data_IF_731215686277
#
_entry.id   IF_731215686277
#
_cell.length_a   1.000
_cell.length_b   1.000
_cell.length_c   1.000
_cell.angle_alpha   90.00
_cell.angle_beta   90.00
_cell.angle_gamma   90.00
#
_symmetry.space_group_name_H-M   'P 1'
#
loop_
_entity.id
_entity.type
_entity.pdbx_description
1 polymer ?
#
# COMPACT_ATOMS: atom_id res chain seq x y z
N UNK A 1 -37.65 -32.47 -41.76
CA UNK A 1 -36.61 -31.91 -42.15
C UNK A 1 -35.90 -30.87 -41.70
N UNK A 2 -34.56 -31.04 -40.68
CA UNK A 2 -33.85 -29.58 -39.87
C UNK A 2 -34.03 -28.24 -40.90
N UNK A 3 -33.38 -27.62 -40.07
CA UNK A 3 -32.73 -27.29 -38.60
C UNK A 3 -32.47 -25.58 -38.69
N UNK A 4 -32.68 -25.57 -36.94
CA UNK A 4 -32.38 -24.67 -36.09
C UNK A 4 -31.84 -23.40 -36.33
N UNK A 5 -31.90 -22.51 -36.03
CA UNK A 5 -31.22 -20.83 -36.01
C UNK A 5 -31.56 -19.89 -34.81
N UNK A 6 -30.93 -20.02 -34.18
CA UNK A 6 -30.28 -19.76 -32.64
C UNK A 6 -30.96 -18.26 -32.03
N UNK A 7 -31.52 -17.92 -31.12
CA UNK A 7 -31.56 -17.18 -30.32
C UNK A 7 -30.69 -15.91 -30.07
N UNK A 8 -30.06 -14.58 -30.61
CA UNK A 8 -29.06 -13.69 -30.21
C UNK A 8 -29.57 -13.35 -28.60
N UNK A 9 -29.20 -13.31 -27.67
CA UNK A 9 -29.10 -13.08 -26.11
C UNK A 9 -28.74 -11.48 -26.41
N UNK A 10 -29.25 -10.26 -26.25
CA UNK A 10 -28.93 -8.69 -26.18
C UNK A 10 -28.29 -8.90 -24.44
N UNK A 11 -27.20 -8.79 -23.56
CA UNK A 11 -26.81 -8.84 -22.97
C UNK A 11 -25.25 -8.89 -22.48
N UNK A 12 -24.30 -8.56 -23.24
CA UNK A 12 -23.11 -8.56 -22.68
C UNK A 12 -22.00 -7.30 -23.18
N UNK A 13 -22.58 -6.38 -22.85
CA UNK A 13 -21.50 -5.67 -22.86
C UNK A 13 -21.21 -4.40 -21.91
N UNK A 14 -20.70 -4.58 -20.81
CA UNK A 14 -20.64 -3.81 -19.45
C UNK A 14 -19.12 -4.01 -18.71
N UNK A 15 -18.63 -5.38 -19.19
CA UNK A 15 -17.95 -5.49 -18.09
C UNK A 15 -16.38 -6.29 -18.23
N UNK A 16 -15.91 -5.41 -19.24
CA UNK A 16 -14.78 -5.57 -19.74
C UNK A 16 -13.98 -3.69 -19.82
N UNK A 17 -14.67 -2.90 -19.46
CA UNK A 17 -14.42 -1.33 -19.18
C UNK A 17 -13.62 -1.36 -18.01
N UNK A 18 -14.37 -1.72 -17.31
CA UNK A 18 -13.89 -1.58 -15.32
C UNK A 18 -12.42 -2.40 -14.93
N UNK A 19 -12.63 -3.31 -15.56
CA UNK A 19 -11.09 -4.29 -15.99
C UNK A 19 -10.09 -3.49 -16.41
N UNK A 20 -10.38 -3.18 -17.53
CA UNK A 20 -8.79 -2.50 -17.92
C UNK A 20 -8.77 -1.04 -17.22
N UNK A 21 -9.91 -0.53 -16.76
CA UNK A 21 -9.86 0.73 -15.85
C UNK A 21 -9.03 0.87 -14.62
N UNK A 22 -9.44 -0.26 -14.00
CA UNK A 22 -8.19 -0.98 -12.55
C UNK A 22 -6.91 -1.82 -12.40
N UNK A 23 -6.79 -2.46 -13.68
CA UNK A 23 -5.48 -2.92 -13.69
C UNK A 23 -4.66 -1.60 -14.61
N UNK A 24 -5.04 -0.63 -15.42
CA UNK A 24 -4.51 1.18 -15.33
C UNK A 24 -4.19 1.47 -13.82
N UNK A 25 -4.49 1.26 -12.72
CA UNK A 25 -5.08 1.79 -11.55
C UNK A 25 -3.60 1.31 -10.80
N UNK A 26 -2.88 0.49 -10.93
CA UNK A 26 -2.21 -0.38 -10.37
C UNK A 26 -0.45 -0.81 -11.22
N UNK A 27 -0.82 -0.72 -13.01
CA UNK A 27 0.12 -0.72 -13.63
C UNK A 27 0.56 0.63 -14.38
N UNK A 28 0.21 1.81 -13.29
CA UNK A 28 1.13 2.89 -13.29
C UNK A 28 2.45 2.96 -12.89
N UNK A 29 3.62 3.23 -12.76
CA UNK A 29 5.07 3.00 -12.14
C UNK A 29 4.82 4.03 -11.16
N UNK A 30 3.61 3.97 -10.21
CA UNK A 30 3.58 4.45 -9.03
C UNK A 30 4.68 4.71 -8.25
N UNK A 31 5.46 3.16 -7.80
CA UNK A 31 7.12 3.13 -7.38
C UNK A 31 7.89 4.12 -7.94
N UNK A 32 7.50 3.94 -8.98
CA UNK A 32 8.89 4.84 -9.90
C UNK A 32 8.82 6.71 -9.78
N UNK A 33 7.27 6.65 -9.56
CA UNK A 33 7.04 8.03 -8.97
C UNK A 33 7.01 8.25 -7.65
N UNK A 34 6.73 7.61 -6.97
CA UNK A 34 7.79 7.63 -5.79
C UNK A 34 9.06 7.86 -5.39
N UNK A 35 9.62 7.08 -5.86
CA UNK A 35 10.95 7.44 -5.70
C UNK A 35 11.59 8.24 -6.58
N UNK A 36 10.97 9.15 -7.45
CA UNK A 36 11.36 10.33 -8.37
C UNK A 36 10.63 11.26 -7.52
N UNK A 37 9.61 11.28 -6.56
CA UNK A 37 9.52 11.76 -5.34
C UNK A 37 10.21 11.78 -4.00
N UNK A 38 10.94 11.72 -3.98
CA UNK A 38 11.85 10.83 -2.84
C UNK A 38 11.85 11.72 -1.57
N UNK A 39 12.22 13.21 -1.49
CA UNK A 39 12.53 13.77 -0.96
C UNK A 39 11.00 15.03 -0.53
N UNK A 40 9.67 14.87 -1.38
CA UNK A 40 8.82 15.50 -1.23
C UNK A 40 8.06 14.05 -0.16
N UNK A 41 8.22 12.91 -0.78
CA UNK A 41 8.00 11.99 0.52
C UNK A 41 8.45 12.01 2.22
N UNK A 42 9.76 11.98 1.95
CA UNK A 42 10.66 12.42 3.51
C UNK A 42 10.22 13.56 3.90
N UNK A 43 9.86 14.71 3.11
CA UNK A 43 8.99 16.17 3.97
C UNK A 43 8.03 15.31 4.51
N UNK A 44 6.75 14.93 3.47
CA UNK A 44 5.34 13.86 4.34
C UNK A 44 5.50 13.28 5.27
N UNK A 45 6.65 12.09 5.07
CA UNK A 45 6.64 11.06 6.25
C UNK A 45 6.70 11.91 7.94
N UNK A 46 8.37 13.22 7.62
CA UNK A 46 8.76 13.81 8.25
C UNK A 46 7.39 14.89 9.54
N UNK A 47 6.48 15.62 8.32
CA UNK A 47 5.72 16.13 8.80
C UNK A 47 4.64 15.01 9.53
N UNK A 48 4.14 13.80 8.71
CA UNK A 48 2.95 13.08 9.44
C UNK A 48 2.05 13.25 8.81
N UNK A 49 1.98 13.77 7.65
CA UNK A 49 0.90 13.81 6.30
C UNK A 49 0.93 12.44 6.17
N UNK A 50 2.30 11.91 5.79
CA UNK A 50 2.34 10.44 5.80
C UNK A 50 2.57 10.02 7.09
N UNK A 51 1.95 8.82 8.03
CA UNK A 51 2.26 8.28 9.33
C UNK A 51 3.69 7.64 9.08
N UNK A 52 3.63 6.96 8.23
CA UNK A 52 4.54 5.33 8.32
C UNK A 52 4.28 4.74 7.11
N UNK A 53 5.22 3.54 6.68
CA UNK A 53 4.71 2.71 5.31
C UNK A 53 4.98 1.70 6.51
N UNK A 54 3.70 0.81 5.96
CA UNK A 54 3.18 -0.79 5.74
C UNK A 54 3.68 -1.66 4.88
N UNK A 55 4.53 -2.58 4.84
CA UNK A 55 4.92 -3.83 3.69
C UNK A 55 4.03 -4.64 4.22
N UNK A 56 3.19 -5.66 2.88
CA UNK A 56 2.69 -6.59 3.14
C UNK A 56 3.71 -7.44 1.54
N UNK A 57 4.24 -8.39 2.50
CA UNK A 57 5.17 -9.15 1.45
C UNK A 57 4.44 -10.94 1.27
N UNK A 58 4.42 -11.00 0.31
CA UNK A 58 4.14 -12.56 0.03
C UNK A 58 2.31 -12.68 0.34
N UNK A 59 1.55 -11.43 -0.16
CA UNK A 59 0.26 -11.37 -0.38
C UNK A 59 -0.12 -12.68 -0.68
N UNK A 60 -1.62 -13.57 -0.14
CA UNK A 60 -2.23 -14.68 -0.68
C UNK A 60 -2.72 -14.63 -1.84
N UNK A 61 -2.24 -14.82 -3.11
CA UNK A 61 -2.88 -15.31 -4.15
C UNK A 61 -4.49 -16.35 -4.10
N UNK A 62 -5.38 -15.86 -4.08
CA UNK A 62 -6.93 -16.56 -3.06
C UNK A 62 -7.36 -17.47 -4.34
N UNK A 63 -7.52 -18.04 -5.00
CA UNK A 63 -7.91 -18.91 -5.57
C UNK A 63 -9.46 -19.43 -5.06
N UNK A 64 -9.76 -19.53 -3.69
CA UNK A 64 -10.27 -20.02 -2.31
C UNK A 64 -11.15 -19.22 -1.66
N UNK A 65 -10.04 -18.40 -0.82
CA UNK A 65 -10.52 -17.40 0.45
C UNK A 65 -10.32 -16.05 0.02
N UNK A 66 -11.38 -15.86 0.65
CA UNK A 66 -12.11 -14.26 0.65
C UNK A 66 -10.80 -13.05 1.44
N UNK A 67 -9.82 -12.53 0.10
CA UNK A 67 -8.75 -11.70 0.73
C UNK A 67 -9.65 -10.22 2.10
N UNK A 68 -10.47 -10.78 2.15
CA UNK A 68 -11.40 -9.61 2.61
C UNK A 68 -10.76 -9.04 3.72
N UNK A 69 -10.16 -9.51 4.66
CA UNK A 69 -9.25 -9.56 6.08
C UNK A 69 -8.33 -8.80 5.48
N UNK A 70 -7.27 -8.51 4.73
CA UNK A 70 -6.45 -7.83 4.18
C UNK A 70 -6.96 -6.65 3.49
N UNK A 71 -8.05 -6.54 3.11
CA UNK A 71 -8.56 -5.41 2.16
C UNK A 71 -9.32 -4.58 3.61
N UNK A 72 -9.79 -4.96 3.96
CA UNK A 72 -10.21 -4.85 5.73
C UNK A 72 -9.21 -3.59 6.14
N UNK A 73 -7.66 -4.48 6.56
CA UNK A 73 -6.80 -4.00 7.37
C UNK A 73 -6.25 -3.25 6.41
N UNK A 74 -5.80 -3.07 4.84
CA UNK A 74 -5.26 -2.39 3.99
C UNK A 74 -5.89 -0.60 4.27
N UNK A 75 -7.39 -1.09 4.32
CA UNK A 75 -8.21 -0.02 4.09
C UNK A 75 -8.33 0.84 5.47
N UNK A 76 -8.00 0.10 6.86
CA UNK A 76 -8.42 1.15 7.68
C UNK A 76 -6.74 0.83 8.21
N UNK A 77 -5.29 0.98 7.05
CA UNK A 77 -4.21 1.72 7.13
C UNK A 77 -3.90 2.97 6.69
N UNK A 78 -5.23 2.98 5.30
CA UNK A 78 -4.76 4.36 4.45
C UNK A 78 -5.87 5.30 5.31
N UNK A 79 -7.04 4.95 6.01
CA UNK A 79 -7.69 5.64 6.93
C UNK A 79 -7.05 6.41 7.83
N UNK A 80 -5.75 5.81 8.69
CA UNK A 80 -4.78 6.31 9.61
C UNK A 80 -3.66 7.21 8.91
N UNK A 81 -3.72 7.34 7.40
CA UNK A 81 -2.64 7.99 6.91
C UNK A 81 -1.11 7.25 6.61
N UNK A 82 -1.51 5.85 6.90
CA UNK A 82 -0.42 5.13 6.77
C UNK A 82 -0.40 4.67 5.24
N UNK A 83 0.51 4.44 4.55
CA UNK A 83 0.78 3.98 2.88
C UNK A 83 1.68 2.71 3.13
N UNK A 84 0.36 2.00 2.27
CA UNK A 84 0.36 0.68 1.95
C UNK A 84 1.25 -0.15 0.80
N UNK A 85 2.50 -0.46 0.45
CA UNK A 85 3.07 -1.39 -0.39
C UNK A 85 2.92 -2.94 -0.33
N UNK A 86 2.74 -3.62 -1.46
CA UNK A 86 2.29 -4.89 -1.43
C UNK A 86 2.88 -5.56 -2.43
N UNK A 87 4.00 -6.37 -2.03
CA UNK A 87 5.03 -7.18 -2.61
C UNK A 87 4.88 -8.63 -2.92
N UNK A 88 4.61 -9.02 -4.32
CA UNK A 88 3.87 -10.35 -4.40
C UNK A 88 4.06 -11.06 -5.83
N UNK A 89 3.50 -12.31 -6.20
CA UNK A 89 3.29 -12.57 -8.00
C UNK A 89 2.60 -11.21 -8.48
N UNK A 90 2.94 -10.95 -9.91
CA UNK A 90 2.31 -10.79 -10.58
C UNK A 90 0.59 -10.78 -10.56
N UNK A 91 0.02 -12.22 -10.30
CA UNK A 91 -1.66 -12.82 -10.26
C UNK A 91 -2.26 -12.15 -9.25
N UNK A 92 -1.16 -11.30 -8.27
CA UNK A 92 -1.78 -11.12 -6.84
C UNK A 92 -2.14 -9.48 -7.21
N UNK A 93 -1.21 -8.57 -7.98
CA UNK A 93 -1.49 -7.45 -8.27
C UNK A 93 -2.98 -7.12 -9.15
N UNK A 94 -2.66 -7.89 -9.86
CA UNK A 94 -3.77 -8.13 -10.89
C UNK A 94 -5.57 -8.35 -9.81
N UNK A 95 -5.38 -9.29 -8.89
CA UNK A 95 -6.58 -9.77 -8.46
C UNK A 95 -6.41 -8.76 -7.35
N UNK A 96 -5.74 -7.80 -7.25
CA UNK A 96 -6.47 -6.84 -6.13
C UNK A 96 -6.29 -5.58 -6.88
N UNK A 97 -6.51 -5.05 -8.08
CA UNK A 97 -7.06 -4.11 -8.68
C UNK A 97 -8.44 -5.16 -8.87
N UNK A 98 -8.68 -6.05 -9.57
CA UNK A 98 -10.21 -6.63 -9.68
C UNK A 98 -10.98 -6.24 -8.23
N UNK A 99 -10.39 -6.17 -7.15
CA UNK A 99 -11.15 -6.10 -5.75
C UNK A 99 -11.05 -4.47 -5.01
N UNK A 100 -10.90 -3.58 -5.41
CA UNK A 100 -10.33 -2.09 -5.17
C UNK A 100 -11.35 -1.59 -5.87
N UNK A 101 -12.07 -1.04 -5.89
CA UNK A 101 -12.60 0.37 -6.57
C UNK A 101 -12.39 1.51 -5.94
N UNK A 102 -12.68 2.66 -6.91
CA UNK A 102 -12.44 3.59 -6.93
C UNK A 102 -12.90 4.44 -5.09
N UNK A 103 -13.90 3.66 -5.03
CA UNK A 103 -14.31 4.18 -3.56
C UNK A 103 -13.58 4.03 -2.46
N UNK A 104 -12.08 2.60 -2.92
CA UNK A 104 -11.36 1.87 -1.63
C UNK A 104 -10.77 3.30 -0.85
N UNK A 105 -10.74 4.57 -2.13
CA UNK A 105 -9.60 5.53 -1.24
C UNK A 105 -10.08 6.70 -1.10
N UNK A 106 -10.98 6.64 -1.48
CA UNK A 106 -12.13 7.58 -0.78
C UNK A 106 -12.04 7.72 0.72
N UNK A 107 -11.87 6.99 1.21
CA UNK A 107 -11.50 6.65 2.75
C UNK A 107 -9.50 6.59 3.15
N UNK A 108 -9.08 7.07 2.82
CA UNK A 108 -7.68 7.51 2.93
C UNK A 108 -7.72 8.42 4.04
N UNK A 109 -6.97 8.29 5.31
CA UNK A 109 -6.78 10.04 5.75
C UNK A 109 -6.57 11.09 4.90
N UNK A 110 -6.90 12.02 5.41
CA UNK A 110 -6.46 13.51 4.63
C UNK A 110 -5.57 13.47 3.84
N UNK A 111 -4.43 13.34 5.10
CA UNK A 111 -2.61 13.69 5.02
C UNK A 111 -2.38 12.59 3.68
N UNK A 112 -2.55 11.56 4.03
CA UNK A 112 -1.89 10.49 2.69
C UNK A 112 -2.76 10.85 1.51
N UNK A 113 -4.20 11.04 1.47
CA UNK A 113 -4.76 11.52 0.20
C UNK A 113 -4.37 12.40 -0.02
N UNK A 114 -3.78 13.91 0.72
CA UNK A 114 -3.52 14.86 -0.18
C UNK A 114 -1.89 14.59 -1.08
N UNK A 115 -1.20 14.04 -0.02
CA UNK A 115 0.19 13.28 -0.53
C UNK A 115 0.23 12.77 -1.97
N UNK A 116 -0.90 11.74 -1.93
CA UNK A 116 -1.51 11.08 -3.39
C UNK A 116 -1.80 11.87 -4.19
N UNK A 117 -2.52 12.30 -3.53
CA UNK A 117 -2.87 13.45 -5.03
C UNK A 117 -2.15 14.27 -5.48
N UNK A 118 -1.22 15.24 -4.92
CA UNK A 118 -0.60 15.98 -4.95
C UNK A 118 0.80 14.86 -5.95
N UNK A 119 1.11 14.34 -5.79
CA UNK A 119 2.56 13.77 -7.27
C UNK A 119 1.81 12.55 -7.80
N UNK A 120 0.46 12.38 -7.96
CA UNK A 120 -0.33 11.40 -8.71
C UNK A 120 -0.25 9.78 -8.64
N UNK A 121 -0.10 9.49 -7.42
CA UNK A 121 0.02 8.24 -7.17
C UNK A 121 -1.11 7.78 -6.01
N UNK A 122 -1.06 6.14 -5.79
CA UNK A 122 -2.32 5.88 -5.13
C UNK A 122 -1.61 5.72 -3.50
N UNK A 123 -2.48 5.86 -2.61
CA UNK A 123 -1.90 5.63 -1.11
C UNK A 123 -1.54 3.92 -0.70
N UNK A 124 -1.95 3.11 -1.80
CA UNK A 124 -1.58 1.73 -2.12
C UNK A 124 -0.58 1.30 -3.92
N UNK A 125 0.53 1.00 -2.92
CA UNK A 125 1.26 0.58 -4.25
C UNK A 125 1.74 -0.66 -4.27
N UNK A 126 1.81 -1.38 -5.64
CA UNK A 126 1.99 -2.29 -5.78
C UNK A 126 3.66 -2.45 -6.98
N UNK A 127 4.28 -2.86 -5.79
CA UNK A 127 6.11 -2.73 -6.07
C UNK A 127 6.42 -4.34 -6.54
N UNK A 128 5.51 -5.40 -7.16
CA UNK A 128 5.71 -6.63 -7.99
C UNK A 128 6.35 -7.75 -7.36
N UNK A 129 7.68 -8.62 -7.44
CA UNK A 129 7.71 -9.50 -6.58
C UNK A 129 8.96 -9.39 -5.73
N UNK A 130 9.24 -10.10 -4.55
CA UNK A 130 9.90 -10.53 -3.77
C UNK A 130 11.41 -10.18 -3.81
N UNK A 131 11.61 -10.60 -5.10
CA UNK A 131 12.97 -10.78 -5.57
C UNK A 131 13.40 -9.67 -6.03
N UNK A 132 13.08 -8.36 -6.32
CA UNK A 132 13.36 -7.15 -6.89
C UNK A 132 13.80 -6.01 -5.45
N UNK A 133 14.20 -6.90 -4.61
CA UNK A 133 14.51 -6.15 -3.08
C UNK A 133 15.26 -4.99 -3.08
N UNK A 134 16.60 -4.86 -3.86
CA UNK A 134 17.50 -3.94 -3.76
C UNK A 134 17.06 -2.68 -3.62
N UNK A 135 16.18 -2.26 -4.88
CA UNK A 135 15.60 -0.91 -4.76
C UNK A 135 14.79 -0.54 -3.59
N UNK A 136 14.13 -1.26 -3.06
CA UNK A 136 13.01 -0.73 -2.39
C UNK A 136 13.97 -0.95 -1.16
N UNK A 137 15.12 -1.79 -0.72
CA UNK A 137 15.69 -1.42 0.38
C UNK A 137 16.42 0.16 0.33
N UNK A 138 17.40 0.32 -0.77
CA UNK A 138 18.07 1.68 -1.10
C UNK A 138 17.22 2.59 -1.20
N UNK A 139 15.78 2.63 -1.37
CA UNK A 139 14.60 3.50 -1.12
C UNK A 139 14.91 3.90 0.44
N UNK A 140 15.01 3.32 1.53
CA UNK A 140 14.86 3.47 2.85
C UNK A 140 15.69 4.04 3.24
N UNK A 141 16.73 3.00 2.64
CA UNK A 141 18.51 3.36 3.46
C UNK A 141 18.30 4.80 3.27
N UNK A 142 18.06 5.62 1.73
CA UNK A 142 18.10 6.92 1.35
C UNK A 142 16.93 7.52 2.76
N UNK A 143 16.09 7.13 2.98
CA UNK A 143 15.21 7.88 3.90
C UNK A 143 15.92 7.58 5.38
N UNK A 144 16.33 6.79 5.41
CA UNK A 144 17.31 7.03 7.08
C UNK A 144 18.25 7.41 7.07
N UNK A 145 19.24 8.17 5.52
CA UNK A 145 20.41 8.94 5.71
C UNK A 145 19.81 10.40 6.11
N UNK A 146 18.65 10.44 5.68
CA UNK A 146 18.10 12.00 5.20
C UNK A 146 17.28 12.03 6.84
N UNK A 147 17.08 10.93 7.15
CA UNK A 147 16.52 11.02 9.01
C UNK A 147 17.77 11.28 9.94
N UNK A 148 18.97 11.03 9.46
CA UNK A 148 20.54 10.95 9.85
C UNK A 148 19.86 9.49 11.32
N UNK A 149 19.20 8.43 10.92
CA UNK A 149 18.91 7.63 12.01
C UNK A 149 19.04 6.14 11.02
N UNK A 150 18.77 5.19 12.01
CA UNK A 150 19.12 3.86 11.42
C UNK A 150 17.64 2.91 10.87
N UNK A 151 17.27 2.45 9.96
CA UNK A 151 16.75 2.28 9.09
C UNK A 151 15.52 1.54 9.96
N UNK A 152 15.55 0.98 11.13
CA UNK A 152 14.67 0.05 11.62
C UNK A 152 13.99 1.39 13.01
N UNK A 153 14.61 2.72 12.58
CA UNK A 153 14.05 3.51 13.20
C UNK A 153 13.26 4.59 12.69
N UNK A 154 12.84 4.41 11.27
CA UNK A 154 11.90 4.74 10.59
C UNK A 154 10.55 4.35 11.13
N UNK A 155 9.39 4.91 10.69
CA UNK A 155 7.91 4.91 11.00
C UNK A 155 7.86 3.60 9.74
N UNK A 156 8.02 2.56 9.81
CA UNK A 156 8.25 1.56 9.04
C UNK A 156 7.88 0.25 9.62
N UNK A 157 6.92 -1.03 8.88
CA UNK A 157 6.20 -2.32 9.55
C UNK A 157 6.08 -3.24 8.41
N UNK A 158 6.32 -4.08 8.33
CA UNK A 158 5.69 -5.44 7.12
C UNK A 158 4.98 -6.09 8.13
N UNK A 159 4.05 -6.83 6.96
CA UNK A 159 3.17 -7.48 8.11
C UNK A 159 3.46 -9.09 6.39
N UNK A 160 3.55 -10.19 7.38
CA UNK A 160 4.52 -11.71 6.69
C UNK A 160 3.37 -12.50 6.94
N UNK A 161 2.25 -13.58 6.26
CA UNK A 161 1.83 -14.52 6.19
C UNK A 161 2.77 -15.59 6.64
N UNK A 162 2.93 -15.92 8.08
CA UNK A 162 3.10 -17.66 8.49
C UNK A 162 4.50 -17.78 7.79
N UNK A 163 4.76 -18.04 6.75
CA UNK A 163 5.80 -19.06 6.34
C UNK A 163 7.22 -18.46 5.80
N UNK A 164 7.60 -17.37 5.64
CA UNK A 164 8.95 -16.72 4.98
C UNK A 164 9.31 -15.18 6.14
N UNK A 165 8.89 -15.28 7.56
CA UNK A 165 9.11 -14.32 8.33
C UNK A 165 10.69 -14.83 8.70
N UNK A 166 11.59 -15.60 8.48
CA UNK A 166 12.88 -15.59 8.85
C UNK A 166 13.55 -15.04 7.78
N UNK A 167 12.98 -15.24 6.19
CA UNK A 167 13.52 -14.88 5.20
C UNK A 167 13.24 -13.54 4.51
N UNK A 168 12.31 -12.88 4.81
CA UNK A 168 12.30 -10.74 4.68
C UNK A 168 13.44 -9.80 5.36
N UNK A 169 13.61 -9.56 4.88
CA UNK A 169 14.50 -8.51 4.47
C UNK A 169 13.57 -7.25 4.85
N UNK A 170 12.73 -6.86 5.93
CA UNK A 170 12.05 -5.73 5.78
C UNK A 170 12.35 -4.60 6.21
N UNK A 171 12.07 -3.36 5.85
CA UNK A 171 12.00 -2.27 5.88
C UNK A 171 11.68 -2.03 7.64
N UNK A 172 11.16 -2.61 8.57
CA UNK A 172 10.57 -2.22 9.49
C UNK A 172 10.52 -3.87 10.28
N UNK A 173 9.52 -3.36 11.98
CA UNK A 173 9.29 -4.65 12.52
C UNK A 173 8.14 -5.61 11.88
N UNK A 174 8.42 -6.89 11.80
CA UNK A 174 7.08 -7.62 10.62
C UNK A 174 6.12 -7.74 12.49
N UNK A 175 4.92 -8.06 11.51
CA UNK A 175 3.80 -8.02 12.32
C UNK A 175 3.18 -9.24 11.64
N UNK A 176 2.06 -10.34 12.36
CA UNK A 176 1.03 -11.42 11.95
C UNK A 176 -0.29 -10.93 11.76
N UNK A 177 -1.23 -11.55 11.00
CA UNK A 177 -2.05 -11.54 11.22
C UNK A 177 -3.23 -12.22 11.96
N UNK A 178 -2.34 -13.08 13.18
CA UNK A 178 -3.01 -14.04 13.50
C UNK A 178 -4.64 -14.21 14.43
N UNK A 179 -4.23 -12.47 15.57
CA UNK A 179 -5.25 -12.26 16.61
C UNK A 179 -6.04 -11.04 15.41
N UNK A 180 -6.50 -11.51 13.87
CA UNK A 180 -7.19 -10.42 13.30
C UNK A 180 -7.18 -8.87 12.58
N UNK A 181 -7.49 -8.22 11.56
CA UNK A 181 -7.14 -7.02 10.67
C UNK A 181 -7.17 -5.97 12.13
N UNK A 182 -8.36 -5.67 12.25
CA UNK A 182 -8.26 -4.74 13.21
C UNK A 182 -7.81 -4.74 14.50
N UNK A 183 -7.15 -5.67 15.42
CA UNK A 183 -6.28 -6.06 16.33
C UNK A 183 -4.68 -5.29 15.61
N UNK A 184 -4.72 -6.20 14.86
CA UNK A 184 -3.32 -5.87 13.70
C UNK A 184 -2.94 -4.38 13.30
N UNK A 185 -3.90 -3.63 12.90
CA UNK A 185 -3.87 -2.78 12.78
C UNK A 185 -3.56 -1.63 13.86
N UNK A 186 -4.18 -1.88 15.02
CA UNK A 186 -4.04 -0.75 16.08
C UNK A 186 -2.84 -1.05 17.16
N UNK A 187 -2.46 -2.40 17.10
CA UNK A 187 -0.98 -2.35 17.08
C UNK A 187 0.24 -2.01 15.99
N UNK A 188 -0.01 -1.65 14.80
CA UNK A 188 0.62 -1.11 13.94
C UNK A 188 0.61 0.48 14.02
N UNK A 189 -0.30 0.49 14.20
CA UNK A 189 -0.60 2.16 14.55
C UNK A 189 0.06 2.83 15.49
N UNK A 190 0.30 1.79 16.84
CA UNK A 190 0.86 2.41 18.41
C UNK A 190 2.47 2.26 17.67
N UNK A 191 3.01 1.07 17.05
CA UNK A 191 4.26 0.82 16.66
C UNK A 191 4.79 2.05 15.79
N UNK A 192 4.08 2.59 14.63
CA UNK A 192 4.27 4.14 13.97
C UNK A 192 4.27 5.18 14.77
N UNK A 193 3.65 4.84 15.64
CA UNK A 193 3.50 5.90 16.78
C UNK A 193 4.74 6.38 17.42
N UNK A 194 5.02 5.10 18.07
CA UNK A 194 6.44 4.94 18.56
C UNK A 194 7.72 5.50 18.24
N UNK A 195 7.79 4.80 17.08
CA UNK A 195 8.86 5.29 16.09
C UNK A 195 8.89 6.66 15.86
N UNK A 196 7.80 7.38 15.11
CA UNK A 196 7.76 8.96 14.96
C UNK A 196 8.29 9.59 16.21
N UNK A 197 7.96 9.39 17.81
CA UNK A 197 8.21 9.91 18.33
C UNK A 197 9.74 9.56 18.84
N UNK A 198 10.42 8.17 18.91
CA UNK A 198 11.50 8.28 19.19
C UNK A 198 12.58 8.12 18.40
N UNK A 199 12.25 9.35 17.35
CA UNK A 199 12.77 10.19 15.94
C UNK A 199 12.37 11.92 16.16
N UNK A 200 11.40 12.00 17.01
CA UNK A 200 11.47 13.39 17.75
C UNK A 200 10.55 13.93 16.18
N UNK A 201 9.61 13.29 15.39
CA UNK A 201 8.84 13.40 14.93
C UNK A 201 7.28 13.72 14.96
N UNK A 202 6.80 14.78 14.54
CA UNK A 202 5.15 15.00 15.15
C UNK A 202 4.64 13.57 14.13
N UNK A 203 3.22 13.18 15.14
CA UNK A 203 2.63 11.72 14.74
C UNK A 203 1.41 12.07 13.95
N UNK A 204 0.93 13.32 13.84
CA UNK A 204 0.29 14.13 13.09
C UNK A 204 0.08 15.63 12.56
N UNK A 205 0.41 15.92 11.37
CA UNK A 205 0.25 17.58 11.21
C UNK A 205 -1.15 17.49 10.64
N UNK A 206 -2.39 18.14 10.94
CA UNK A 206 -3.28 18.56 10.56
C UNK A 206 -3.73 19.64 9.16
N UNK A 207 -2.34 19.84 8.54
CA UNK A 207 -2.41 21.10 7.95
C UNK A 207 -2.12 20.82 6.00
N UNK A 208 -3.04 21.72 5.19
CA UNK A 208 -2.87 20.74 3.86
C UNK A 208 -1.08 20.98 3.12
N UNK A 209 -1.14 20.70 2.16
CA UNK A 209 0.63 20.61 1.29
C UNK A 209 0.64 21.56 1.19
N UNK A 210 1.42 22.70 1.33
CA UNK A 210 1.83 23.73 0.87
C UNK A 210 2.97 23.36 0.09
N UNK A 211 3.01 23.59 -1.67
CA UNK A 211 4.03 23.82 -2.45
C UNK A 211 4.93 24.70 -1.89
N UNK A 212 5.23 25.38 -0.73
CA UNK A 212 6.48 26.89 -0.11
C UNK A 212 6.52 25.97 1.08
N UNK A 213 6.46 25.10 1.41
CA UNK A 213 6.66 24.42 2.66
C UNK A 213 8.29 23.53 2.73
#
# INVERSE_FOLDING_TARGET
MNSDGQSVDLSTENSESSSITTLNLLNNDFWETLNESADLFFKSLKLGRVRGVVSIVDFPNSGSKDNSEYLQLIQELINRDIMVTISSGETVGINMAGMIGPDFFQRAGDGIAEFCNFIGILPVLYIGSTIDKSDILDFYNGLAQHAAVEKINLPTAAIAPGRYQEQIESPGTVFTMEDGPAKTVDLIDAHIHDKRLGIQWCDRCGGRFSPFS
#
